data_IF_352090926838
#
_entry.id   IF_352090926838
#
_cell.length_a   1.000
_cell.length_b   1.000
_cell.length_c   1.000
_cell.angle_alpha   90.00
_cell.angle_beta   90.00
_cell.angle_gamma   90.00
#
_symmetry.space_group_name_H-M   'P 1'
#
loop_
_entity.id
_entity.type
_entity.pdbx_description
1 polymer ?
#
# COMPACT_ATOMS: atom_id res chain seq x y z
N UNK A 1 -10.87 12.20 -20.87
CA UNK A 1 -11.52 12.65 -20.27
C UNK A 1 -10.19 12.46 -19.35
N UNK A 2 -9.84 13.74 -18.83
CA UNK A 2 -8.72 13.87 -18.00
C UNK A 2 -8.68 13.29 -16.30
N UNK A 3 -7.87 11.77 -16.52
CA UNK A 3 -7.63 10.93 -15.11
C UNK A 3 -7.38 12.04 -14.11
N UNK A 4 -8.84 12.10 -13.30
CA UNK A 4 -8.24 13.31 -12.11
C UNK A 4 -7.43 12.19 -11.51
N UNK A 5 -6.53 13.15 -10.49
CA UNK A 5 -5.11 12.23 -9.54
C UNK A 5 -5.38 12.94 -7.95
N UNK A 6 -4.91 12.57 -7.21
CA UNK A 6 -5.17 12.95 -5.71
C UNK A 6 -2.99 13.14 -5.31
N UNK A 7 -2.84 13.82 -4.26
CA UNK A 7 -1.50 13.84 -4.01
C UNK A 7 -1.11 13.15 -3.05
N UNK A 8 -0.32 12.02 -3.00
CA UNK A 8 0.08 11.24 -2.14
C UNK A 8 1.44 11.07 -1.62
N UNK A 9 1.95 10.78 -0.92
CA UNK A 9 3.58 10.79 -0.37
C UNK A 9 4.15 10.05 0.17
N UNK A 10 5.66 9.21 -0.53
CA UNK A 10 5.81 8.15 -0.36
C UNK A 10 7.45 8.60 0.65
N UNK A 11 7.94 7.94 1.23
CA UNK A 11 9.24 7.96 2.04
C UNK A 11 10.23 7.20 2.59
N UNK A 12 11.38 6.93 1.55
CA UNK A 12 12.38 5.98 0.93
C UNK A 12 13.83 7.07 1.68
N UNK A 13 15.00 5.92 1.63
CA UNK A 13 16.45 6.52 1.59
C UNK A 13 17.37 5.85 0.22
N UNK A 14 16.52 5.87 -0.33
CA UNK A 14 17.11 5.69 -2.11
C UNK A 14 16.83 6.67 -2.67
N UNK A 15 17.46 7.32 -3.63
CA UNK A 15 16.71 8.07 -5.08
C UNK A 15 16.99 7.10 -6.18
N UNK A 16 15.93 7.50 -7.10
CA UNK A 16 15.54 7.01 -8.06
C UNK A 16 14.05 7.46 -8.77
N UNK A 17 14.26 7.45 -10.26
CA UNK A 17 13.65 8.25 -11.27
C UNK A 17 12.41 7.33 -11.53
N UNK A 18 12.23 6.26 -10.95
CA UNK A 18 10.96 5.41 -11.54
C UNK A 18 10.43 4.42 -10.22
N UNK A 19 9.18 3.85 -9.95
CA UNK A 19 8.68 3.32 -9.08
C UNK A 19 8.68 2.10 -9.59
N UNK A 20 9.75 1.16 -8.92
CA UNK A 20 9.40 -0.43 -9.72
C UNK A 20 8.68 -1.28 -8.37
N UNK A 21 8.07 -2.35 -8.58
CA UNK A 21 7.58 -3.42 -7.71
C UNK A 21 8.27 -4.80 -7.60
N UNK A 22 9.36 -4.50 -8.56
CA UNK A 22 10.50 -5.42 -8.23
C UNK A 22 11.18 -5.54 -7.21
N UNK A 23 11.41 -3.61 -6.41
CA UNK A 23 12.27 -3.11 -5.30
C UNK A 23 11.24 -4.06 -4.30
N UNK A 24 10.27 -4.47 -3.85
CA UNK A 24 9.51 -4.28 -2.87
C UNK A 24 9.81 -5.42 -1.77
N UNK A 25 10.21 -5.28 -0.69
CA UNK A 25 10.87 -5.69 0.50
C UNK A 25 12.36 -5.85 0.91
N UNK A 26 12.74 -4.81 0.04
CA UNK A 26 14.29 -4.06 0.45
C UNK A 26 13.83 -3.22 1.35
N UNK A 27 12.94 -2.59 0.87
CA UNK A 27 12.79 -1.49 2.68
C UNK A 27 12.70 -2.29 3.63
N UNK A 28 12.53 -1.02 5.05
CA UNK A 28 11.43 -1.97 6.03
C UNK A 28 10.41 -2.18 6.28
N UNK A 29 9.59 -2.13 5.59
CA UNK A 29 7.60 -2.36 5.22
C UNK A 29 8.40 -4.05 5.62
N UNK A 30 7.88 -4.22 6.33
CA UNK A 30 7.07 -6.13 6.10
C UNK A 30 5.82 -5.50 5.39
N UNK A 31 5.46 -6.25 4.21
CA UNK A 31 4.04 -6.22 3.94
C UNK A 31 2.77 -6.64 4.38
N UNK A 32 3.06 -6.04 5.55
CA UNK A 32 1.77 -6.30 6.45
C UNK A 32 0.35 -6.21 5.92
N UNK A 33 0.18 -5.14 5.51
CA UNK A 33 -1.07 -4.85 4.77
C UNK A 33 -1.08 -5.53 3.30
N UNK A 34 0.03 -6.24 2.44
CA UNK A 34 0.04 -6.48 1.23
C UNK A 34 1.26 -6.26 0.06
N UNK A 35 0.97 -6.48 -0.29
CA UNK A 35 2.15 -5.98 -1.10
C UNK A 35 2.10 -4.99 -2.20
N UNK A 36 2.72 -4.13 -2.89
CA UNK A 36 2.28 -2.87 -3.48
C UNK A 36 3.50 -1.53 -2.95
N UNK A 37 3.29 -0.44 -3.50
CA UNK A 37 4.29 0.37 -3.34
C UNK A 37 3.15 1.55 -2.24
N UNK A 38 4.00 1.30 -1.05
CA UNK A 38 3.05 2.35 -0.09
C UNK A 38 3.38 3.57 -0.07
N UNK A 39 2.15 4.18 0.25
CA UNK A 39 2.35 5.96 0.31
C UNK A 39 1.57 6.23 1.17
N UNK A 40 1.64 7.63 1.81
CA UNK A 40 0.29 7.97 3.13
C UNK A 40 -0.20 9.38 2.22
N UNK A 41 -1.02 9.95 2.91
CA UNK A 41 -1.56 10.90 2.79
C UNK A 41 -0.94 12.10 3.31
N UNK A 42 -0.15 11.92 4.22
CA UNK A 42 0.52 12.68 5.45
C UNK A 42 1.87 12.91 5.22
N UNK A 43 2.54 14.05 4.43
CA UNK A 43 3.73 14.43 4.44
C UNK A 43 5.20 13.72 5.37
N UNK A 44 4.56 14.19 6.73
CA UNK A 44 5.52 14.21 7.91
C UNK A 44 5.73 12.54 7.93
N UNK A 45 4.60 11.92 7.98
CA UNK A 45 4.52 10.39 7.87
C UNK A 45 5.13 9.99 6.80
N UNK A 46 5.57 10.09 5.52
CA UNK A 46 6.50 9.37 4.66
C UNK A 46 8.04 9.83 5.15
N UNK A 47 7.98 10.88 5.63
CA UNK A 47 9.14 11.68 6.13
C UNK A 47 10.32 11.09 7.51
N UNK A 48 9.24 10.25 8.15
CA UNK A 48 9.12 9.63 9.52
C UNK A 48 9.73 8.12 8.79
N UNK A 49 9.21 7.71 7.68
CA UNK A 49 9.63 6.28 6.92
C UNK A 49 10.43 6.35 6.23
N UNK A 50 11.17 7.38 5.06
CA UNK A 50 12.30 7.59 5.12
C UNK A 50 13.16 7.62 6.13
N UNK A 51 13.44 8.13 7.10
CA UNK A 51 14.09 8.48 8.09
C UNK A 51 13.97 6.51 9.08
N UNK A 52 13.26 6.23 8.87
CA UNK A 52 13.48 4.64 9.62
C UNK A 52 13.91 3.71 8.85
N UNK A 53 13.62 4.12 7.20
CA UNK A 53 14.57 3.19 6.34
C UNK A 53 16.35 3.80 5.82
N UNK A 54 16.24 4.72 6.49
CA UNK A 54 17.92 4.98 6.21
C UNK A 54 18.23 4.41 7.64
N UNK A 55 18.08 4.57 8.71
CA UNK A 55 18.42 4.22 9.55
C UNK A 55 19.01 2.80 9.53
N UNK A 56 17.52 1.77 9.39
CA UNK A 56 17.85 0.03 9.15
C UNK A 56 18.79 -0.05 8.16
N UNK A 57 18.61 0.90 6.93
CA UNK A 57 19.86 0.69 5.71
C UNK A 57 21.50 0.99 5.72
N UNK A 58 21.48 1.53 7.21
CA UNK A 58 22.74 2.42 7.39
C UNK A 58 22.96 3.42 6.15
N UNK A 59 21.92 4.40 5.85
CA UNK A 59 22.23 5.34 5.15
C UNK A 59 21.43 6.33 5.55
N UNK A 60 22.41 7.87 4.98
CA UNK A 60 22.40 9.17 6.02
C UNK A 60 21.34 9.71 5.08
N UNK A 61 20.53 9.54 4.39
CA UNK A 61 20.06 10.39 3.22
C UNK A 61 18.78 10.13 2.99
N UNK A 62 17.91 11.05 3.45
CA UNK A 62 15.93 10.71 3.79
C UNK A 62 15.44 11.28 2.13
N UNK A 63 15.01 10.64 1.55
CA UNK A 63 13.63 11.26 0.61
C UNK A 63 12.34 11.39 0.68
N UNK A 64 11.88 12.19 0.32
CA UNK A 64 9.88 12.27 0.25
C UNK A 64 9.92 12.31 -1.08
N UNK A 65 8.87 11.50 -1.89
CA UNK A 65 8.47 11.50 -3.36
C UNK A 65 7.03 12.14 -2.87
N UNK A 66 6.76 13.21 -3.69
CA UNK A 66 5.28 13.47 -3.72
C UNK A 66 4.95 12.98 -5.11
N UNK A 67 3.89 12.58 -5.06
CA UNK A 67 3.12 11.17 -6.08
C UNK A 67 1.71 11.67 -6.54
N UNK A 68 1.43 12.11 -7.90
CA UNK A 68 0.29 11.62 -8.38
C UNK A 68 -0.36 10.78 -8.73
N UNK A 69 -1.10 9.96 -8.08
CA UNK A 69 -2.03 8.63 -8.13
C UNK A 69 -3.54 9.10 -8.57
N UNK A 70 -4.09 7.63 -9.47
CA UNK A 70 -5.68 7.74 -9.37
C UNK A 70 -6.68 8.68 -8.52
N UNK A 71 -7.77 8.90 -8.73
CA UNK A 71 -8.51 8.62 -7.60
C UNK A 71 -9.22 8.02 -7.01
N UNK A 72 -9.34 7.61 -5.61
CA UNK A 72 -10.14 6.91 -5.27
C UNK A 72 -11.50 6.50 -5.27
N UNK A 73 -12.30 5.40 -5.83
CA UNK A 73 -13.59 5.43 -6.31
C UNK A 73 -13.96 3.97 -5.51
N UNK A 74 -15.06 3.71 -5.37
CA UNK A 74 -15.94 2.57 -4.39
C UNK A 74 -15.83 1.30 -4.86
N UNK A 75 -14.82 1.05 -6.68
CA UNK A 75 -14.41 -0.18 -7.18
C UNK A 75 -13.50 -0.02 -7.10
N UNK A 76 -12.48 0.61 -6.93
CA UNK A 76 -10.63 0.40 -7.15
C UNK A 76 -10.20 0.32 -5.90
N UNK A 77 -10.76 -0.31 -4.80
CA UNK A 77 -9.66 -0.18 -3.28
C UNK A 77 -10.53 -0.77 -2.71
N UNK A 78 -9.80 -1.31 -1.41
CA UNK A 78 -10.40 -2.56 -0.48
C UNK A 78 -9.39 -1.88 0.58
N UNK A 79 -10.73 -1.77 2.08
CA UNK A 79 -10.16 -1.27 2.52
C UNK A 79 -9.89 -2.12 4.03
N UNK A 80 -8.58 -2.05 4.55
CA UNK A 80 -8.24 -3.14 5.41
C UNK A 80 -9.32 -3.98 6.36
N UNK A 81 -9.90 -2.53 7.24
CA UNK A 81 -11.13 -2.78 8.63
C UNK A 81 -12.25 -2.52 7.77
N UNK A 82 -12.98 -2.65 6.63
CA UNK A 82 -13.83 -2.30 6.29
C UNK A 82 -14.37 -3.87 5.16
N UNK A 83 -16.06 -3.72 5.09
CA UNK A 83 -16.35 -4.60 3.94
C UNK A 83 -16.11 -4.29 2.92
N UNK A 84 -15.99 -5.86 2.09
CA UNK A 84 -15.73 -5.47 0.54
C UNK A 84 -16.39 -5.00 -0.26
N UNK A 85 -16.58 -4.24 -1.30
CA UNK A 85 -17.20 -3.50 -2.04
C UNK A 85 -18.27 -5.15 -3.09
N UNK A 86 -19.54 -4.85 -2.67
CA UNK A 86 -19.98 -6.38 -3.66
C UNK A 86 -19.57 -6.28 -5.04
N UNK A 87 -19.57 -5.09 -6.18
CA UNK A 87 -19.06 -5.55 -7.05
C UNK A 87 -17.61 -5.97 -7.10
N UNK A 88 -16.39 -5.49 -6.50
CA UNK A 88 -15.13 -6.15 -6.13
C UNK A 88 -15.27 -7.76 -5.82
N UNK A 89 -16.68 -8.17 -4.72
CA UNK A 89 -16.29 -9.40 -4.80
C UNK A 89 -17.10 -10.28 -6.03
N UNK A 90 -18.23 -9.98 -6.69
CA UNK A 90 -18.67 -10.36 -7.68
C UNK A 90 -17.39 -10.81 -9.09
N UNK A 91 -16.49 -9.29 -9.01
CA UNK A 91 -15.64 -9.68 -10.06
C UNK A 91 -14.25 -10.65 -9.79
N UNK A 92 -14.26 -10.68 -8.60
CA UNK A 92 -13.20 -11.74 -7.78
C UNK A 92 -13.53 -13.34 -8.10
N UNK A 93 -15.00 -13.50 -7.52
CA UNK A 93 -16.11 -15.09 -8.01
C UNK A 93 -16.69 -15.02 -9.33
N UNK A 94 -16.60 -14.25 -10.18
CA UNK A 94 -15.96 -14.28 -11.94
C UNK A 94 -15.13 -15.26 -12.01
N UNK A 95 -14.05 -14.67 -11.60
CA UNK A 95 -12.56 -14.88 -12.07
C UNK A 95 -12.11 -16.04 -11.11
N UNK A 96 -12.42 -16.39 -10.03
CA UNK A 96 -12.01 -17.66 -9.66
C UNK A 96 -12.61 -18.84 -9.81
N UNK A 97 -14.23 -18.76 -10.19
CA UNK A 97 -15.13 -19.82 -10.53
C UNK A 97 -15.54 -20.16 -9.45
N UNK A 98 -15.67 -20.05 -8.39
CA UNK A 98 -16.65 -20.15 -6.87
C UNK A 98 -16.91 -19.02 -6.05
N UNK A 99 -17.30 -19.27 -4.99
CA UNK A 99 -18.46 -17.88 -4.30
C UNK A 99 -17.15 -17.69 -3.02
N UNK A 100 -17.04 -16.35 -2.83
CA UNK A 100 -16.41 -16.03 -1.40
C UNK A 100 -17.16 -16.44 0.16
N UNK A 101 -16.69 -16.93 0.55
CA UNK A 101 -17.46 -17.31 2.04
C UNK A 101 -17.89 -15.63 2.37
N UNK A 102 -18.68 -15.36 3.19
CA UNK A 102 -19.13 -14.26 4.02
C UNK A 102 -18.44 -14.07 4.99
N UNK A 103 -17.61 -14.41 5.30
CA UNK A 103 -16.33 -14.70 6.65
C UNK A 103 -15.09 -13.74 6.28
N UNK A 104 -14.84 -14.27 4.81
CA UNK A 104 -13.81 -13.61 4.10
C UNK A 104 -14.11 -12.03 3.50
N UNK A 105 -15.77 -11.48 3.34
CA UNK A 105 -15.34 -10.28 3.27
C UNK A 105 -16.14 -8.97 3.67
N UNK A 106 -16.20 -9.32 5.36
CA UNK A 106 -16.46 -8.59 6.27
C UNK A 106 -15.46 -7.49 6.67
N UNK A 107 -13.92 -8.08 6.13
CA UNK A 107 -13.06 -6.74 6.18
C UNK A 107 -12.23 -6.92 5.02
N UNK A 108 -11.61 -5.67 4.49
CA UNK A 108 -10.85 -6.08 3.29
C UNK A 108 -9.57 -7.00 3.47
N UNK A 109 -9.01 -7.31 5.03
CA UNK A 109 -7.65 -8.11 5.42
C UNK A 109 -7.79 -9.33 4.97
N UNK A 110 -9.12 -9.90 5.68
CA UNK A 110 -9.50 -11.03 5.30
C UNK A 110 -9.93 -11.44 3.83
N UNK A 111 -10.21 -10.71 3.36
CA UNK A 111 -10.70 -11.04 1.67
C UNK A 111 -9.28 -11.29 1.03
N UNK A 112 -8.58 -10.32 0.93
CA UNK A 112 -7.25 -10.37 0.35
C UNK A 112 -6.40 -11.63 0.63
N UNK A 113 -6.32 -12.15 2.22
CA UNK A 113 -6.05 -13.48 2.67
C UNK A 113 -6.35 -14.48 1.83
N UNK A 114 -7.88 -14.61 2.10
CA UNK A 114 -8.35 -15.28 1.51
C UNK A 114 -8.12 -15.65 0.19
N UNK A 115 -8.06 -14.75 -1.06
CA UNK A 115 -7.50 -15.33 -2.03
C UNK A 115 -6.72 -15.74 -2.66
N UNK A 116 -5.57 -14.89 -1.49
CA UNK A 116 -3.94 -14.83 -1.73
C UNK A 116 -3.69 -16.83 -1.42
N UNK A 117 -4.78 -16.95 -0.28
CA UNK A 117 -4.69 -18.80 0.18
C UNK A 117 -5.26 -19.53 -1.15
N UNK A 118 -6.54 -19.65 -1.69
CA UNK A 118 -7.34 -19.89 -2.76
C UNK A 118 -5.95 -19.87 -3.89
N UNK A 119 -5.75 -19.01 -4.26
CA UNK A 119 -5.18 -18.95 -5.72
C UNK A 119 -3.53 -19.60 -5.55
N UNK A 120 -3.09 -20.14 -3.90
CA UNK A 120 -1.78 -20.63 -4.13
C UNK A 120 -1.94 -22.03 -3.67
N UNK A 121 -3.41 -22.33 -3.51
CA UNK A 121 -3.85 -23.71 -3.28
C UNK A 121 -3.68 -24.09 -1.88
N UNK A 122 -3.64 -23.64 -0.64
CA UNK A 122 -3.95 -23.10 0.31
C UNK A 122 -5.16 -23.28 0.83
N UNK A 123 -5.51 -24.20 1.64
CA UNK A 123 -6.80 -24.38 2.50
C UNK A 123 -7.27 -23.38 3.19
N UNK A 124 -8.39 -22.10 2.68
CA UNK A 124 -8.24 -21.45 3.47
C UNK A 124 -9.30 -21.51 4.69
N UNK A 125 -8.58 -21.30 6.26
CA UNK A 125 -9.74 -20.97 7.26
C UNK A 125 -9.40 -19.80 7.78
N UNK A 126 -10.63 -19.52 8.65
CA UNK A 126 -10.59 -18.28 9.88
C UNK A 126 -8.92 -18.07 10.88
N UNK A 127 -8.65 -19.07 11.25
CA UNK A 127 -7.11 -19.12 11.62
C UNK A 127 -6.51 -18.55 10.72
N UNK A 128 -6.62 -19.12 9.41
CA UNK A 128 -5.05 -18.52 8.40
C UNK A 128 -6.04 -16.99 8.36
N UNK A 129 -6.68 -16.68 7.84
CA UNK A 129 -7.54 -15.40 7.57
C UNK A 129 -6.74 -14.06 8.55
N UNK A 130 -6.49 -14.79 10.03
CA UNK A 130 -6.49 -14.38 11.30
C UNK A 130 -5.03 -13.88 11.43
N UNK A 131 -4.03 -14.92 10.71
CA UNK A 131 -2.88 -15.43 11.68
C UNK A 131 -2.51 -14.63 10.55
N UNK A 132 -1.14 -14.63 10.89
CA UNK A 132 0.74 -13.85 9.94
C UNK A 132 0.36 -14.56 8.67
N UNK A 133 0.26 -13.13 7.66
CA UNK A 133 0.40 -13.07 6.03
C UNK A 133 1.66 -14.34 5.85
N UNK A 134 1.35 -15.04 4.58
CA UNK A 134 2.13 -15.68 4.00
C UNK A 134 2.39 -15.15 2.67
N UNK A 135 4.02 -14.84 2.53
CA UNK A 135 4.86 -13.69 1.44
C UNK A 135 3.98 -14.15 0.12
N UNK A 136 4.11 -15.46 -0.15
CA UNK A 136 3.42 -15.75 -1.48
C UNK A 136 2.41 -15.53 -1.78
N UNK A 137 1.39 -15.43 -0.78
CA UNK A 137 0.12 -15.60 -0.58
C UNK A 137 -0.17 -14.23 -0.81
N UNK A 138 0.15 -13.15 -0.20
CA UNK A 138 -0.08 -12.01 -0.53
C UNK A 138 0.39 -11.15 -1.57
N UNK A 139 1.58 -11.99 -2.04
CA UNK A 139 1.75 -11.68 -3.66
C UNK A 139 0.89 -11.61 -4.92
N UNK A 140 0.47 -13.09 -4.61
CA UNK A 140 -0.71 -13.47 -5.24
C UNK A 140 -2.20 -12.72 -5.08
N UNK A 141 -2.04 -12.42 -4.45
CA UNK A 141 -3.55 -11.71 -3.82
C UNK A 141 -3.49 -10.54 -4.62
N UNK A 142 -2.04 -9.85 -4.53
CA UNK A 142 -2.06 -8.19 -5.11
C UNK A 142 -1.80 -8.38 -6.35
N UNK A 143 -0.77 -9.26 -7.03
CA UNK A 143 -1.29 -9.01 -8.45
C UNK A 143 -3.21 -9.79 -8.97
N UNK A 144 -3.50 -10.54 -8.09
CA UNK A 144 -4.98 -10.91 -8.55
C UNK A 144 -5.67 -9.67 -8.80
N UNK A 145 -5.72 -8.82 -7.16
CA UNK A 145 -6.39 -7.96 -7.14
C UNK A 145 -6.20 -6.89 -8.22
N UNK A 146 -5.03 -6.29 -8.54
CA UNK A 146 -4.45 -5.58 -9.60
C UNK A 146 -5.35 -5.55 -10.66
N UNK A 147 -5.35 -7.26 -11.48
CA UNK A 147 -5.86 -7.72 -12.38
C UNK A 147 -7.52 -7.56 -12.76
N UNK A 148 -8.29 -7.35 -11.60
CA UNK A 148 -9.61 -7.39 -11.62
C UNK A 148 -9.48 -6.25 -11.15
N UNK A 149 -9.32 -4.65 -11.67
CA UNK A 149 -9.11 -3.48 -11.51
C UNK A 149 -8.77 -2.78 -10.24
N UNK A 150 -8.66 -3.44 -9.00
CA UNK A 150 -8.24 -3.04 -7.75
C UNK A 150 -7.05 -2.18 -7.87
N UNK A 151 -6.52 -0.79 -7.74
CA UNK A 151 -5.53 -0.05 -7.45
C UNK A 151 -5.02 -0.38 -6.10
N UNK A 152 -5.99 -0.23 -4.98
CA UNK A 152 -5.12 0.09 -3.65
C UNK A 152 -5.59 -0.48 -2.79
N UNK A 153 -4.73 -1.21 -1.98
CA UNK A 153 -5.03 -1.59 -0.71
C UNK A 153 -5.22 -0.49 0.16
N UNK A 154 -6.31 -0.40 0.94
CA UNK A 154 -5.87 0.98 1.76
C UNK A 154 -5.90 0.65 3.27
N UNK A 155 -5.52 1.56 4.20
CA UNK A 155 -5.69 1.79 5.87
C UNK A 155 -5.62 2.71 6.34
N UNK A 156 -6.29 3.06 7.61
CA UNK A 156 -6.24 4.26 8.00
C UNK A 156 -4.62 4.38 8.67
N UNK A 157 -4.26 5.59 8.64
CA UNK A 157 -3.00 5.99 9.04
C UNK A 157 -3.07 5.54 11.29
N UNK A 158 -3.69 6.36 11.64
CA UNK A 158 -4.06 5.47 13.23
C UNK A 158 -5.33 4.68 13.27
N UNK A 159 -4.94 3.79 14.05
CA UNK A 159 -6.34 2.99 14.25
C UNK A 159 -7.72 3.57 15.28
N UNK A 160 -6.87 4.77 16.22
CA UNK A 160 -7.63 5.53 17.02
C UNK A 160 -8.40 6.91 16.31
N UNK A 161 -7.87 6.83 14.98
CA UNK A 161 -8.41 7.79 13.87
C UNK A 161 -8.50 7.28 12.42
N UNK A 162 -10.17 6.37 12.62
CA UNK A 162 -10.19 5.91 10.99
C UNK A 162 -10.67 6.56 9.83
N UNK A 163 -10.93 7.30 10.71
CA UNK A 163 -11.46 8.29 9.06
C UNK A 163 -10.45 9.84 9.52
N UNK A 164 -9.26 9.59 9.50
CA UNK A 164 -8.23 10.94 10.03
C UNK A 164 -7.39 10.05 8.25
N UNK A 165 -5.94 10.59 8.55
CA UNK A 165 -4.97 10.04 7.62
C UNK A 165 -5.29 8.58 7.03
N UNK A 166 -5.13 8.72 5.69
CA UNK A 166 -4.73 7.23 5.17
C UNK A 166 -3.40 6.54 4.59
N UNK A 167 -3.06 5.36 5.01
CA UNK A 167 -1.99 5.16 3.86
C UNK A 167 -2.79 4.25 2.85
N UNK A 168 -2.26 3.87 1.88
CA UNK A 168 -2.42 2.82 0.30
C UNK A 168 -0.97 2.21 0.45
N UNK A 169 -1.15 0.96 -0.20
CA UNK A 169 -0.42 0.04 -1.04
C UNK A 169 -0.85 0.11 -2.54
N UNK A 170 -0.57 0.70 -3.39
CA UNK A 170 -0.11 1.24 -5.01
C UNK A 170 -0.06 -0.70 -5.48
N UNK A 171 -0.87 -0.70 -6.12
CA UNK A 171 -0.85 -2.35 -6.76
C UNK A 171 -0.01 -2.30 -8.00
N UNK A 172 -0.36 -1.04 -8.88
CA UNK A 172 0.32 -0.98 -9.80
C UNK A 172 1.20 -0.38 -9.95
N UNK A 173 2.70 -0.28 -10.38
CA UNK A 173 3.65 0.46 -10.25
C UNK A 173 3.22 2.04 -11.68
N UNK A 174 2.46 1.35 -12.72
CA UNK A 174 2.16 2.36 -13.61
C UNK A 174 1.20 3.09 -13.07
N UNK A 175 0.54 3.13 -12.55
CA UNK A 175 -0.23 3.71 -11.63
C UNK A 175 0.15 5.28 -10.88
N UNK A 176 1.32 5.42 -10.90
CA UNK A 176 2.21 6.26 -9.78
C UNK A 176 3.50 7.12 -10.74
N UNK A 177 2.52 8.80 -11.08
CA UNK A 177 3.56 9.56 -11.24
C UNK A 177 4.48 10.49 -10.10
N UNK A 178 5.74 10.35 -10.45
CA UNK A 178 6.75 11.34 -9.60
C UNK A 178 6.29 12.77 -10.01
N UNK A 179 5.67 13.68 -8.64
CA UNK A 179 5.36 15.15 -9.34
C UNK A 179 6.82 15.73 -8.72
N UNK A 180 7.42 15.72 -7.68
CA UNK A 180 8.48 16.20 -6.77
C UNK A 180 9.25 15.14 -6.21
N UNK A 181 10.66 15.31 -6.28
CA UNK A 181 11.64 14.61 -5.07
C UNK A 181 11.89 15.68 -4.21
N UNK A 182 12.45 15.31 -2.65
CA UNK A 182 12.72 16.10 -1.73
C UNK A 182 13.54 15.55 -0.77
N UNK A 183 14.58 15.85 -0.89
CA UNK A 183 15.54 15.41 0.04
C UNK A 183 15.03 16.22 1.90
N UNK A 184 15.34 15.26 2.79
CA UNK A 184 14.71 15.97 4.16
C UNK A 184 15.44 15.79 5.03
N UNK A 185 15.55 16.63 6.13
CA UNK A 185 16.60 16.23 7.19
C UNK A 185 15.22 15.54 8.25
N UNK A 186 15.98 14.60 8.97
CA UNK A 186 14.96 14.06 10.41
C UNK A 186 16.06 13.76 11.40
N UNK A 187 15.31 14.34 12.65
CA UNK A 187 15.53 14.71 14.09
C UNK A 187 16.38 12.86 14.68
N UNK A 188 16.84 12.70 15.92
CA UNK A 188 17.28 11.56 16.35
C UNK A 188 15.98 10.59 16.63
N UNK A 189 14.58 11.40 16.43
CA UNK A 189 13.41 10.42 16.95
C UNK A 189 12.56 10.37 15.95
N UNK A 190 13.11 10.36 14.55
CA UNK A 190 12.78 10.44 13.52
C UNK A 190 11.62 11.45 12.85
N UNK A 191 11.36 12.77 13.58
CA UNK A 191 10.78 13.80 13.41
C UNK A 191 11.20 14.48 12.03
N UNK A 192 10.56 15.41 11.11
CA UNK A 192 10.91 16.32 10.48
C UNK A 192 11.68 17.46 10.79
N UNK A 193 12.85 17.85 10.15
CA UNK A 193 13.42 18.89 10.96
C UNK A 193 12.64 20.18 9.52
N UNK A 194 11.75 21.05 9.66
CA UNK A 194 11.21 21.56 8.74
C UNK A 194 12.42 22.75 8.11
N UNK A 195 12.48 23.05 7.19
CA UNK A 195 13.24 24.20 6.54
C UNK A 195 14.31 23.97 5.83
N UNK A 196 14.62 22.24 5.94
CA UNK A 196 15.81 22.16 5.19
C UNK A 196 15.62 20.69 4.06
N UNK A 197 14.37 21.51 3.80
CA UNK A 197 13.95 19.93 2.46
C UNK A 197 14.55 20.88 0.93
N UNK A 198 15.46 19.92 0.39
CA UNK A 198 15.87 20.23 -0.84
C UNK A 198 15.38 19.89 -1.74
N UNK A 199 15.02 20.39 -3.11
CA UNK A 199 14.61 19.89 -4.27
C UNK A 199 15.40 18.98 -4.76
N UNK A 200 15.69 17.91 -5.08
CA UNK A 200 16.00 17.39 -6.15
C UNK A 200 15.62 17.34 -7.29
N UNK A 201 14.26 17.30 -7.84
CA UNK A 201 13.36 17.02 -8.76
C UNK A 201 12.06 17.88 -8.68
#
# INVERSE_FOLDING_TARGET
MENMTEIFYHGTCYLFDKFSLSFLGKGEGKSKFGQGIYISSSYKSAALYASKAAKANGKSSCYVYTVAVPLLTDVNHIFSNKPVNKEIVACAEKVVGEAIPNEAVVEGKYFRKYIGNLLTGQRSTLKKMIGKADATAENAASEFLNKIGVVYLVWPHSQSKPDGDTNRAVLNENDINIVKIEQVECDEKNKLIEGFEKVIK
#
